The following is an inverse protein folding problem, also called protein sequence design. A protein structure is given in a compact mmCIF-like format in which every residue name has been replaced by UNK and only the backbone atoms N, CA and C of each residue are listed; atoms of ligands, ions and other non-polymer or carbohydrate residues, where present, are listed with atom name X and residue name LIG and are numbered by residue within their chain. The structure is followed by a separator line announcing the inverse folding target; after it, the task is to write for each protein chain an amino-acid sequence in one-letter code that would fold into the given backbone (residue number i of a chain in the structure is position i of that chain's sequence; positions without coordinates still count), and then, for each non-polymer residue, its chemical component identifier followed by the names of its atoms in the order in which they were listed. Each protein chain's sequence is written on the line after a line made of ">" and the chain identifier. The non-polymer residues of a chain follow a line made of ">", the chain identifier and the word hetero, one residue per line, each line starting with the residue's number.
data_IF_779729013714
#
_entry.id   IF_779729013714
#
_cell.length_a   1.000
_cell.length_b   1.000
_cell.length_c   1.000
_cell.angle_alpha   90.00
_cell.angle_beta   90.00
_cell.angle_gamma   90.00
#
_symmetry.space_group_name_H-M   'P 1'
#
loop_
_entity.id
_entity.type
_entity.pdbx_description
1 polymer ?
#
# COMPACT_ATOMS: atom_id res chain seq x y z
N UNK A 1 12.54 -26.89 14.03
CA UNK A 1 13.08 -26.82 12.51
C UNK A 1 15.14 -27.15 12.55
N UNK A 2 15.25 -28.09 12.44
CA UNK A 2 16.46 -28.65 12.51
C UNK A 2 17.35 -27.31 11.51
N UNK A 3 18.21 -26.82 11.86
CA UNK A 3 19.31 -26.32 11.01
C UNK A 3 20.36 -27.42 10.17
N UNK A 4 19.80 -27.53 8.74
CA UNK A 4 20.79 -27.86 8.17
C UNK A 4 22.29 -26.65 7.65
N UNK A 5 23.39 -27.80 8.42
CA UNK A 5 24.42 -26.87 8.21
C UNK A 5 24.79 -27.27 6.52
N UNK A 6 24.76 -26.01 6.22
CA UNK A 6 24.96 -25.82 4.56
C UNK A 6 26.77 -25.99 4.78
N UNK A 7 26.90 -26.98 3.73
CA UNK A 7 28.22 -27.76 3.62
C UNK A 7 28.73 -26.83 2.32
N UNK A 8 29.77 -26.37 2.09
CA UNK A 8 30.21 -25.96 1.07
C UNK A 8 30.20 -26.79 -0.52
N UNK A 9 29.91 -28.00 -0.58
CA UNK A 9 29.66 -28.49 -2.03
C UNK A 9 27.75 -28.31 -1.70
N UNK A 10 27.53 -27.95 -0.97
CA UNK A 10 26.14 -27.72 -1.28
C UNK A 10 25.54 -26.68 -1.69
N UNK A 11 26.46 -25.57 -0.69
CA UNK A 11 26.30 -24.02 -1.22
C UNK A 11 26.57 -23.79 -2.91
N UNK A 12 27.89 -25.05 -3.66
CA UNK A 12 28.46 -24.82 -4.67
C UNK A 12 27.02 -25.11 -5.90
N UNK A 13 26.71 -26.97 -5.24
CA UNK A 13 25.43 -26.77 -5.85
C UNK A 13 24.30 -26.13 -6.43
N UNK A 14 23.85 -25.50 -5.25
CA UNK A 14 22.73 -24.56 -5.06
C UNK A 14 22.87 -23.18 -5.97
N UNK A 15 24.17 -22.74 -5.75
CA UNK A 15 24.84 -21.61 -6.63
C UNK A 15 24.74 -21.94 -7.98
N UNK A 16 25.27 -23.47 -8.68
CA UNK A 16 24.88 -24.09 -10.00
C UNK A 16 24.15 -24.19 -10.22
N UNK A 17 22.68 -24.61 -9.94
CA UNK A 17 21.59 -24.92 -10.51
C UNK A 17 20.78 -23.60 -10.62
N UNK A 18 20.69 -22.22 -9.89
CA UNK A 18 20.10 -20.99 -9.55
C UNK A 18 21.42 -20.06 -10.57
N UNK A 19 22.31 -20.24 -11.49
CA UNK A 19 23.11 -19.85 -11.79
C UNK A 19 22.27 -19.49 -13.32
N UNK A 20 22.23 -18.32 -14.06
CA UNK A 20 21.70 -18.03 -15.33
C UNK A 20 21.86 -18.83 -16.26
N UNK A 21 21.65 -18.83 -17.34
CA UNK A 21 21.93 -19.79 -18.60
C UNK A 21 22.87 -19.51 -19.39
N UNK A 22 23.69 -18.19 -19.36
CA UNK A 22 24.29 -17.38 -20.27
C UNK A 22 26.01 -18.00 -19.38
N UNK A 23 26.10 -18.10 -17.95
CA UNK A 23 27.07 -17.94 -17.21
C UNK A 23 27.41 -19.61 -17.60
N UNK A 24 26.46 -20.52 -17.44
CA UNK A 24 26.45 -22.13 -17.54
C UNK A 24 26.75 -22.46 -18.74
N UNK A 25 26.40 -21.79 -19.70
CA UNK A 25 27.00 -22.21 -21.27
C UNK A 25 28.71 -21.37 -20.93
N UNK A 26 28.83 -20.29 -20.43
CA UNK A 26 30.19 -19.74 -20.53
C UNK A 26 31.38 -20.86 -19.77
N UNK A 27 30.82 -21.01 -18.54
CA UNK A 27 31.29 -22.31 -17.74
C UNK A 27 31.83 -23.32 -18.46
N UNK A 28 30.71 -24.04 -19.19
CA UNK A 28 30.59 -25.20 -19.68
C UNK A 28 31.68 -24.95 -21.09
N UNK A 29 31.67 -23.48 -22.19
CA UNK A 29 33.00 -23.41 -22.82
C UNK A 29 34.46 -23.44 -22.33
N UNK A 30 34.14 -22.59 -21.09
CA UNK A 30 35.45 -22.70 -20.42
C UNK A 30 36.27 -24.18 -20.12
N UNK A 31 35.52 -24.80 -19.25
CA UNK A 31 35.75 -26.18 -18.78
C UNK A 31 36.22 -27.69 -19.90
N UNK A 32 35.09 -27.17 -20.94
CA UNK A 32 35.38 -28.07 -22.41
C UNK A 32 36.52 -27.92 -22.89
N UNK A 33 37.51 -26.67 -23.06
CA UNK A 33 38.42 -26.22 -23.52
C UNK A 33 39.21 -26.47 -22.44
N UNK A 34 39.42 -26.16 -21.50
CA UNK A 34 40.60 -26.25 -20.50
C UNK A 34 40.80 -27.78 -19.73
N UNK A 35 39.73 -28.53 -19.46
CA UNK A 35 40.18 -30.12 -18.74
C UNK A 35 40.99 -30.80 -20.20
N UNK A 36 40.76 -30.43 -21.50
CA UNK A 36 41.01 -31.29 -22.49
C UNK A 36 42.95 -31.16 -22.45
N UNK A 37 42.97 -29.26 -22.30
CA UNK A 37 44.29 -28.58 -22.61
C UNK A 37 44.77 -28.95 -21.05
N UNK A 38 44.45 -29.21 -20.18
CA UNK A 38 44.92 -29.69 -18.66
C UNK A 38 45.75 -31.29 -18.99
N UNK A 39 44.58 -31.84 -19.21
CA UNK A 39 45.11 -33.75 -19.61
C UNK A 39 46.10 -33.43 -20.38
N UNK A 40 46.18 -32.63 -21.87
CA UNK A 40 47.05 -32.67 -22.98
C UNK A 40 48.62 -32.09 -21.98
N UNK A 41 48.45 -31.02 -21.32
CA UNK A 41 49.66 -30.74 -20.55
C UNK A 41 50.26 -31.95 -19.65
N UNK A 42 49.33 -32.04 -19.03
CA UNK A 42 50.13 -33.50 -17.66
C UNK A 42 50.78 -34.36 -18.65
N UNK A 43 50.06 -34.69 -19.50
CA UNK A 43 50.86 -36.00 -20.63
C UNK A 43 52.25 -35.45 -21.05
N UNK A 44 52.04 -34.00 -21.85
CA UNK A 44 53.14 -33.88 -22.10
C UNK A 44 54.36 -33.90 -21.27
N UNK A 45 54.30 -33.43 -19.93
CA UNK A 45 55.09 -32.97 -18.91
C UNK A 45 56.10 -34.42 -18.44
N UNK A 46 54.93 -35.43 -18.21
CA UNK A 46 55.16 -37.23 -18.02
C UNK A 46 56.18 -37.73 -18.95
N UNK A 47 55.62 -37.05 -20.37
CA UNK A 47 56.56 -37.40 -21.71
C UNK A 47 57.67 -36.61 -21.67
N UNK A 48 58.32 -35.97 -20.55
CA UNK A 48 59.42 -34.75 -20.99
C UNK A 48 59.50 -33.92 -22.65
N UNK A 49 58.16 -33.96 -23.11
CA UNK A 49 58.11 -32.52 -24.22
C UNK A 49 58.65 -31.26 -23.65
N UNK A 50 59.03 -31.05 -22.34
CA UNK A 50 59.14 -29.88 -22.38
C UNK A 50 60.42 -29.52 -21.38
N UNK A 51 61.46 -29.80 -21.84
CA UNK A 51 62.50 -30.42 -21.17
C UNK A 51 63.57 -29.38 -21.64
N UNK A 52 63.17 -28.29 -22.29
CA UNK A 52 64.17 -27.15 -22.54
C UNK A 52 63.20 -25.97 -22.48
N UNK A 53 62.25 -25.87 -22.21
CA UNK A 53 61.23 -24.82 -21.84
C UNK A 53 60.23 -25.10 -20.63
N UNK A 54 60.53 -25.25 -19.80
CA UNK A 54 60.29 -25.31 -17.93
C UNK A 54 59.02 -24.11 -17.98
N UNK A 55 59.13 -22.66 -18.78
CA UNK A 55 58.20 -21.72 -18.52
C UNK A 55 57.14 -21.95 -18.96
N UNK A 56 56.94 -22.58 -19.95
CA UNK A 56 55.40 -23.35 -20.36
C UNK A 56 54.35 -23.90 -19.58
N UNK A 57 54.82 -25.00 -19.04
CA UNK A 57 54.29 -25.69 -17.82
C UNK A 57 53.14 -24.75 -16.73
N UNK A 58 54.30 -23.84 -16.60
CA UNK A 58 53.63 -22.86 -15.41
C UNK A 58 52.64 -21.96 -15.84
N UNK A 59 53.06 -20.94 -17.09
CA UNK A 59 51.87 -20.55 -17.90
C UNK A 59 50.42 -20.91 -18.26
N UNK A 60 50.87 -22.33 -18.51
CA UNK A 60 49.73 -23.26 -19.01
C UNK A 60 48.80 -23.57 -17.53
N UNK A 61 49.44 -24.24 -16.17
CA UNK A 61 48.93 -23.81 -15.18
C UNK A 61 48.42 -23.08 -14.29
N UNK A 62 48.91 -22.32 -14.33
CA UNK A 62 47.80 -20.30 -14.62
C UNK A 62 46.92 -20.12 -15.06
N UNK A 63 46.64 -20.52 -16.90
CA UNK A 63 45.71 -20.24 -17.21
C UNK A 63 44.65 -21.39 -17.05
N UNK A 64 44.92 -22.72 -17.00
CA UNK A 64 44.23 -23.44 -16.15
C UNK A 64 43.22 -23.58 -15.02
N UNK A 65 44.05 -22.95 -14.06
CA UNK A 65 43.47 -22.38 -13.02
C UNK A 65 42.68 -21.45 -13.12
N UNK A 66 42.81 -19.97 -13.28
CA UNK A 66 42.28 -19.50 -13.79
C UNK A 66 41.05 -19.52 -14.38
N UNK A 67 40.89 -20.73 -15.64
CA UNK A 67 39.67 -20.88 -16.45
C UNK A 67 38.95 -21.89 -15.74
N UNK A 68 39.78 -22.74 -14.38
CA UNK A 68 38.60 -23.58 -13.26
C UNK A 68 38.43 -22.70 -12.55
N UNK A 69 38.82 -21.20 -11.88
CA UNK A 69 38.48 -20.70 -10.83
C UNK A 69 37.87 -19.75 -10.79
N UNK A 70 37.44 -18.97 -12.12
CA UNK A 70 36.72 -17.28 -12.65
C UNK A 70 35.37 -18.12 -12.80
N UNK A 71 35.43 -19.26 -13.78
CA UNK A 71 33.72 -19.45 -13.36
C UNK A 71 32.99 -19.69 -11.95
N UNK A 72 33.34 -20.18 -11.66
CA UNK A 72 33.05 -20.43 -10.31
C UNK A 72 33.03 -19.28 -9.79
N UNK A 73 33.89 -18.14 -9.50
CA UNK A 73 33.83 -16.93 -8.84
C UNK A 73 32.73 -16.40 -9.11
N UNK A 74 32.52 -16.42 -10.65
CA UNK A 74 31.58 -15.37 -11.34
C UNK A 74 29.85 -16.00 -10.74
N UNK A 75 29.86 -17.31 -11.01
CA UNK A 75 28.69 -17.81 -10.40
C UNK A 75 28.24 -17.40 -8.55
N UNK A 76 29.66 -17.23 -7.75
CA UNK A 76 29.32 -16.78 -6.42
C UNK A 76 29.28 -16.01 -6.10
N UNK A 77 29.90 -14.65 -7.27
CA UNK A 77 29.08 -13.01 -7.09
C UNK A 77 28.17 -12.93 -7.81
N UNK A 78 27.68 -13.54 -8.93
CA UNK A 78 26.13 -13.40 -9.07
C UNK A 78 25.17 -13.82 -8.21
N UNK A 79 25.64 -14.82 -7.98
CA UNK A 79 24.49 -15.24 -6.50
C UNK A 79 24.78 -14.33 -5.07
N UNK A 80 25.49 -13.68 -4.87
CA UNK A 80 25.83 -12.57 -4.04
C UNK A 80 25.28 -11.57 -4.42
N UNK A 81 25.41 -11.39 -5.52
CA UNK A 81 24.65 -9.98 -6.35
C UNK A 81 23.29 -10.09 -6.64
N UNK A 82 22.66 -10.85 -7.04
CA UNK A 82 21.48 -11.18 -6.71
C UNK A 82 20.34 -11.21 -5.43
N UNK A 83 21.01 -12.12 -4.49
CA UNK A 83 20.71 -11.75 -2.79
C UNK A 83 20.82 -10.43 -2.28
N UNK A 84 22.33 -9.66 -2.64
CA UNK A 84 22.58 -8.24 -2.12
C UNK A 84 20.90 -7.32 -2.85
N UNK A 85 20.65 -7.76 -3.78
CA UNK A 85 19.74 -6.44 -4.47
C UNK A 85 18.14 -7.18 -3.79
N UNK A 86 18.02 -8.23 -3.87
CA UNK A 86 16.77 -8.47 -3.30
C UNK A 86 16.27 -8.12 -1.59
N UNK A 87 17.94 -8.23 -1.07
CA UNK A 87 17.98 -7.53 0.24
C UNK A 87 17.76 -6.36 0.28
N UNK A 88 18.51 -5.74 -0.55
CA UNK A 88 17.92 -3.67 -0.76
C UNK A 88 16.72 -3.99 -1.32
N UNK A 89 15.88 -4.59 -2.05
CA UNK A 89 14.92 -4.52 -2.46
C UNK A 89 13.69 -4.36 -1.57
N UNK A 90 13.78 -5.56 -0.54
CA UNK A 90 13.57 -5.58 0.85
C UNK A 90 13.57 -4.11 1.66
N UNK A 91 14.38 -3.56 1.99
CA UNK A 91 15.05 -2.74 2.47
C UNK A 91 14.04 -1.67 1.91
N UNK A 92 14.14 -1.35 0.64
CA UNK A 92 13.46 0.00 -0.01
C UNK A 92 11.90 -0.44 0.32
N UNK A 93 11.37 -1.37 -0.10
CA UNK A 93 10.16 -1.57 0.60
C UNK A 93 9.39 -1.23 1.68
N UNK A 94 10.27 -1.86 2.46
CA UNK A 94 10.07 -1.30 4.05
C UNK A 94 10.12 0.22 4.35
N UNK A 95 11.02 1.01 3.83
CA UNK A 95 11.10 1.94 4.40
C UNK A 95 10.46 2.78 3.49
N UNK A 96 9.73 2.63 2.39
CA UNK A 96 8.63 3.00 1.46
C UNK A 96 7.28 2.79 2.20
N UNK A 97 7.35 1.50 2.78
CA UNK A 97 5.93 0.92 3.18
C UNK A 97 5.66 1.74 4.33
N UNK A 98 6.63 1.85 5.60
CA UNK A 98 7.05 3.22 6.93
C UNK A 98 6.33 4.24 6.35
N UNK A 99 6.78 4.70 5.15
CA UNK A 99 6.48 6.34 4.79
C UNK A 99 5.12 6.82 4.55
N UNK A 100 4.65 5.52 3.64
CA UNK A 100 3.32 5.96 2.85
C UNK A 100 2.06 5.62 4.12
N UNK A 101 2.58 4.67 5.35
CA UNK A 101 1.77 4.43 6.67
C UNK A 101 2.26 5.85 7.33
N UNK A 102 3.32 6.92 7.57
CA UNK A 102 3.29 7.59 8.33
C UNK A 102 2.36 9.03 7.70
N UNK A 103 2.43 8.76 6.29
CA UNK A 103 2.01 9.90 5.54
C UNK A 103 0.52 9.71 5.36
N UNK A 104 -0.06 8.27 5.59
CA UNK A 104 -1.55 7.91 5.57
C UNK A 104 -1.96 8.92 7.29
N UNK A 105 -1.58 8.54 8.36
CA UNK A 105 -1.46 8.81 9.11
C UNK A 105 -1.64 10.56 9.56
N UNK A 106 -1.06 11.35 8.77
CA UNK A 106 -1.07 12.14 8.49
C UNK A 106 -2.31 12.88 8.10
N UNK A 107 -2.22 12.39 6.82
CA UNK A 107 -3.49 12.98 6.07
C UNK A 107 -5.31 12.35 6.47
N UNK A 108 -5.25 11.17 7.40
CA UNK A 108 -6.40 10.97 7.98
C UNK A 108 -6.23 11.64 9.44
N UNK A 109 -5.80 12.35 10.07
CA UNK A 109 -5.69 13.46 11.24
C UNK A 109 -5.67 14.62 10.42
N UNK A 110 -5.23 15.45 9.37
CA UNK A 110 -6.10 16.21 8.95
C UNK A 110 -7.16 16.45 8.08
N UNK A 111 -7.73 14.98 7.68
CA UNK A 111 -9.00 14.96 7.62
C UNK A 111 -9.98 15.26 8.10
N UNK A 112 -10.20 14.15 9.40
CA UNK A 112 -10.72 13.69 10.26
C UNK A 112 -10.62 15.62 11.19
N UNK A 113 -9.45 16.25 11.23
CA UNK A 113 -9.86 17.84 12.05
C UNK A 113 -10.61 18.46 11.18
N UNK A 114 -10.14 18.37 9.88
CA UNK A 114 -10.82 19.34 8.90
C UNK A 114 -12.48 19.47 8.67
N UNK A 115 -12.76 17.73 8.68
CA UNK A 115 -14.46 17.58 8.84
C UNK A 115 -14.90 17.61 10.46
N UNK A 116 -14.72 17.32 10.93
CA UNK A 116 -14.66 17.99 12.63
C UNK A 116 -15.08 19.29 12.57
N UNK A 117 -14.49 20.49 12.26
CA UNK A 117 -14.09 21.46 12.35
C UNK A 117 -15.89 22.02 11.53
N UNK A 118 -15.96 21.16 10.29
CA UNK A 118 -17.24 21.49 9.44
C UNK A 118 -18.53 20.95 10.23
N UNK A 119 -18.62 19.66 10.62
CA UNK A 119 -19.15 19.07 11.30
C UNK A 119 -20.48 19.73 12.23
N UNK A 120 -19.53 20.32 12.96
CA UNK A 120 -20.25 21.53 14.35
C UNK A 120 -20.99 22.90 13.94
N UNK A 121 -21.06 23.02 12.54
CA UNK A 121 -22.11 23.82 12.06
C UNK A 121 -23.32 23.45 11.26
N UNK A 122 -23.15 22.10 10.45
CA UNK A 122 -24.15 20.88 10.32
C UNK A 122 -24.52 20.68 11.28
N UNK A 123 -23.87 20.14 12.36
CA UNK A 123 -24.85 19.21 13.68
C UNK A 123 -25.88 20.86 14.10
N UNK A 124 -25.05 21.93 14.46
CA UNK A 124 -26.27 23.12 15.17
C UNK A 124 -26.94 23.84 13.84
N UNK A 125 -26.85 23.51 12.31
CA UNK A 125 -28.25 23.89 11.69
C UNK A 125 -29.15 22.66 11.61
N UNK A 126 -28.64 21.10 11.82
CA UNK A 126 -29.80 20.17 11.26
C UNK A 126 -30.41 20.16 13.16
N UNK A 127 -29.90 20.31 13.76
CA UNK A 127 -30.89 20.34 14.99
C UNK A 127 -31.71 21.86 15.29
N UNK A 128 -31.25 22.83 14.37
CA UNK A 128 -32.56 23.73 14.35
C UNK A 128 -33.33 23.21 13.66
N UNK A 129 -33.32 22.54 12.23
CA UNK A 129 -34.03 22.17 11.51
C UNK A 129 -35.03 21.17 11.94
N UNK A 130 -34.41 20.19 12.70
CA UNK A 130 -35.16 18.95 13.60
C UNK A 130 -36.09 19.82 14.91
N UNK A 131 -35.26 21.07 15.24
CA UNK A 131 -36.32 21.52 15.93
C UNK A 131 -37.94 22.13 15.75
N UNK A 132 -37.07 22.70 14.84
CA UNK A 132 -38.42 23.66 13.72
C UNK A 132 -39.53 22.76 12.82
N UNK A 133 -39.03 21.75 12.38
CA UNK A 133 -39.46 20.86 12.07
C UNK A 133 -40.32 19.84 12.43
N UNK A 134 -40.74 20.26 14.27
CA UNK A 134 -41.18 18.92 15.37
C UNK A 134 -42.93 19.57 13.97
N UNK A 135 -43.83 18.15 14.45
CA UNK A 135 -44.83 18.28 14.09
C UNK A 135 -45.80 18.44 15.85
N UNK A 136 -46.56 19.27 15.40
CA UNK A 136 -47.63 19.32 16.74
C UNK A 136 -49.11 19.60 16.09
N UNK A 137 -50.21 18.81 16.68
CA UNK A 137 -51.24 18.65 15.83
C UNK A 137 -51.34 18.48 14.60
N UNK A 138 -50.44 17.23 13.90
CA UNK A 138 -50.67 16.92 12.15
C UNK A 138 -49.95 18.33 11.56
N UNK A 139 -49.46 19.10 12.52
CA UNK A 139 -48.81 20.43 11.78
C UNK A 139 -47.54 20.88 11.98
N UNK A 140 -46.72 21.22 11.16
CA UNK A 140 -45.42 22.17 11.71
C UNK A 140 -45.70 23.01 12.61
N UNK A 141 -44.14 22.90 13.13
CA UNK A 141 -45.14 23.80 14.31
C UNK A 141 -44.23 25.58 14.17
N UNK A 142 -43.27 25.46 13.92
CA UNK A 142 -42.79 26.35 13.18
C UNK A 142 -42.02 26.54 11.16
N UNK A 143 -42.95 26.70 10.53
CA UNK A 143 -42.58 26.68 9.12
C UNK A 143 -41.88 27.64 8.48
N UNK A 144 -41.48 28.74 9.30
CA UNK A 144 -40.59 29.91 8.82
C UNK A 144 -39.58 29.76 9.21
N UNK A 145 -39.27 29.06 10.50
CA UNK A 145 -37.75 28.21 11.13
C UNK A 145 -37.52 27.34 10.70
N UNK A 146 -38.37 26.47 10.10
CA UNK A 146 -37.55 25.17 9.58
C UNK A 146 -36.97 25.53 7.91
N UNK A 147 -38.38 26.74 7.38
CA UNK A 147 -36.94 27.30 5.93
C UNK A 147 -36.23 27.76 6.09
N UNK A 148 -35.76 29.04 7.18
CA UNK A 148 -35.05 29.38 7.54
C UNK A 148 -33.51 28.40 7.67
N UNK A 149 -33.43 27.80 8.23
CA UNK A 149 -32.48 26.30 8.58
C UNK A 149 -32.56 25.45 7.75
N UNK A 150 -33.50 25.00 6.71
CA UNK A 150 -33.31 24.20 5.41
C UNK A 150 -32.78 24.76 4.50
N UNK A 151 -33.02 25.87 4.63
CA UNK A 151 -31.59 27.06 3.23
C UNK A 151 -30.37 26.76 3.97
N UNK A 152 -30.09 27.39 4.80
CA UNK A 152 -28.62 26.50 5.52
C UNK A 152 -28.39 25.38 4.97
N UNK A 153 -29.06 24.64 5.68
CA UNK A 153 -28.89 23.12 4.99
C UNK A 153 -28.52 22.88 3.81
N UNK A 154 -29.32 23.55 2.60
CA UNK A 154 -28.96 23.35 1.21
C UNK A 154 -27.65 23.94 0.68
N UNK A 155 -27.42 25.00 1.58
CA UNK A 155 -25.62 25.35 1.30
C UNK A 155 -24.76 24.82 1.41
N UNK A 156 -25.04 24.14 2.98
CA UNK A 156 -23.99 23.48 3.26
C UNK A 156 -24.13 21.96 2.69
N UNK A 157 -25.45 21.64 1.92
CA UNK A 157 -25.14 20.47 0.87
C UNK A 157 -24.70 20.53 -0.45
N UNK A 158 -24.86 21.98 -1.06
CA UNK A 158 -24.30 22.37 -2.18
C UNK A 158 -22.85 21.93 -2.90
N UNK A 159 -23.18 21.72 -4.27
CA UNK A 159 -21.88 21.11 -5.14
C UNK A 159 -20.41 21.43 -4.67
N UNK A 160 -20.65 23.25 -4.08
CA UNK A 160 -18.81 23.70 -4.26
C UNK A 160 -18.55 22.54 -2.73
N UNK A 161 -19.48 22.67 -1.52
CA UNK A 161 -19.00 21.77 -0.08
C UNK A 161 -18.35 20.54 -0.85
N UNK A 162 -19.49 19.34 -1.66
CA UNK A 162 -19.11 18.15 -2.02
C UNK A 162 -17.59 18.43 -2.39
N UNK A 163 -16.89 19.28 -3.63
CA UNK A 163 -15.62 19.55 -4.00
C UNK A 163 -14.79 19.38 -3.42
N UNK A 164 -14.78 20.98 -1.89
CA UNK A 164 -14.53 20.29 -0.84
C UNK A 164 -13.87 19.42 -0.04
N UNK A 165 -14.93 18.58 0.76
CA UNK A 165 -14.95 17.50 0.66
C UNK A 165 -14.06 16.31 0.10
N UNK A 166 -13.78 16.12 -1.15
CA UNK A 166 -13.47 15.74 -2.24
C UNK A 166 -12.40 16.36 -2.09
N UNK A 167 -11.62 17.11 -1.89
CA UNK A 167 -10.40 17.49 -1.74
C UNK A 167 -9.54 17.49 -0.54
N UNK A 168 -10.43 17.12 0.41
CA UNK A 168 -9.48 16.97 1.59
C UNK A 168 -9.63 15.41 1.86
N UNK A 169 -10.12 14.63 1.20
CA UNK A 169 -10.10 12.93 1.23
C UNK A 169 -9.25 12.67 -0.10
N UNK A 170 -9.17 13.12 -1.20
CA UNK A 170 -8.14 13.28 -1.90
C UNK A 170 -7.09 12.30 -1.82
N UNK A 171 -6.10 13.04 -0.87
CA UNK A 171 -5.11 12.97 -0.09
C UNK A 171 -5.23 11.07 0.26
N UNK A 172 -5.86 10.60 1.33
CA UNK A 172 -6.41 9.43 1.99
C UNK A 172 -6.82 8.55 0.82
N UNK A 173 -7.49 9.17 -0.13
CA UNK A 173 -7.61 7.54 -1.29
C UNK A 173 -5.91 7.99 -2.03
N UNK A 174 -5.30 9.17 -2.58
CA UNK A 174 -4.19 8.06 -3.06
C UNK A 174 -2.82 7.28 -2.24
N UNK A 175 -2.30 7.99 -0.42
CA UNK A 175 -2.15 7.13 -0.01
C UNK A 175 -2.70 5.89 0.47
N UNK A 176 -4.10 5.75 0.45
CA UNK A 176 -4.80 4.11 0.93
C UNK A 176 -4.42 3.66 -0.45
N UNK A 177 -4.76 3.82 -1.61
CA UNK A 177 -4.54 3.39 -2.72
C UNK A 177 -2.91 2.68 -2.99
N UNK A 178 -2.08 3.46 -2.47
CA UNK A 178 -0.26 3.23 -2.76
C UNK A 178 -0.18 2.46 -1.34
N UNK A 179 -0.52 2.58 -0.34
CA UNK A 179 -0.41 1.48 0.93
C UNK A 179 -0.83 0.02 0.46
N UNK A 180 -1.95 -0.04 -0.14
CA UNK A 180 -2.33 -1.28 -0.42
C UNK A 180 -2.26 -2.02 -1.00
N UNK A 181 -1.21 -1.43 -2.04
CA UNK A 181 -0.35 -1.90 -3.24
C UNK A 181 0.76 -2.43 -2.72
N UNK A 182 1.74 -1.39 -1.52
CA UNK A 182 3.15 -1.93 -0.61
C UNK A 182 2.95 -3.21 -0.18
N UNK A 183 1.32 -3.75 0.36
CA UNK A 183 0.77 -4.43 1.60
C UNK A 183 0.71 -5.94 0.56
N UNK A 184 0.17 -5.35 -0.52
CA UNK A 184 0.48 -6.88 -1.67
C UNK A 184 1.33 -7.17 -2.19
N UNK A 185 2.53 -6.08 -2.36
CA UNK A 185 4.06 -6.45 -2.90
C UNK A 185 4.90 -7.46 -1.51
N UNK A 186 4.10 -6.85 -0.22
CA UNK A 186 4.78 -7.31 1.07
C UNK A 186 4.59 -8.74 1.15
N UNK A 187 3.03 -9.13 1.08
CA UNK A 187 2.10 -10.18 1.69
C UNK A 187 2.59 -11.78 0.39
N UNK A 188 3.41 -11.10 -0.27
CA UNK A 188 4.07 -12.25 -1.26
C UNK A 188 4.16 -13.43 -0.99
N UNK A 189 5.18 -13.75 1.06
CA UNK A 189 5.81 -14.71 1.21
C UNK A 189 4.76 -15.05 2.49
N UNK A 190 3.71 -14.55 2.48
CA UNK A 190 2.09 -15.15 2.95
C UNK A 190 1.66 -14.26 4.68
N UNK A 191 3.32 -13.85 4.91
CA UNK A 191 3.20 -13.61 6.36
C UNK A 191 2.13 -12.40 6.78
N UNK A 192 1.88 -11.79 5.86
CA UNK A 192 1.24 -10.64 6.50
C UNK A 192 -0.34 -10.40 6.06
N UNK A 193 -1.03 -11.60 6.06
CA UNK A 193 -2.94 -12.11 5.46
C UNK A 193 -3.58 -11.00 6.41
N UNK A 194 -3.65 -11.21 7.61
CA UNK A 194 -4.36 -10.26 8.94
C UNK A 194 -4.02 -8.87 8.69
N UNK A 195 -2.96 -8.62 8.47
CA UNK A 195 -2.72 -7.00 8.56
C UNK A 195 -3.51 -6.45 6.67
N UNK A 196 -2.82 -6.99 6.16
CA UNK A 196 -3.62 -6.62 4.58
C UNK A 196 -4.96 -6.81 4.37
N UNK A 197 -5.72 -8.11 5.33
CA UNK A 197 -6.97 -8.26 4.90
C UNK A 197 -7.68 -7.07 6.24
N UNK A 198 -7.09 -6.84 6.94
CA UNK A 198 -7.66 -6.04 7.98
C UNK A 198 -7.58 -4.12 7.00
N UNK A 199 -6.21 -4.44 6.26
CA UNK A 199 -6.49 -3.24 6.16
C UNK A 199 -7.41 -2.68 4.99
N UNK A 200 -7.33 -3.86 4.15
CA UNK A 200 -8.42 -3.61 2.74
C UNK A 200 -9.87 -3.41 3.43
N UNK A 201 -10.18 -3.99 4.53
CA UNK A 201 -11.86 -4.02 4.80
C UNK A 201 -12.01 -2.69 5.34
N UNK A 202 -10.97 -2.00 6.13
CA UNK A 202 -11.17 -0.46 6.66
C UNK A 202 -10.92 0.30 5.59
N UNK A 203 -10.38 0.04 4.61
CA UNK A 203 -10.14 0.99 3.15
C UNK A 203 -11.29 1.02 2.38
N UNK A 204 -12.28 -0.19 2.25
CA UNK A 204 -13.39 -0.60 1.49
C UNK A 204 -14.64 0.13 2.51
N UNK A 205 -14.68 0.23 3.46
CA UNK A 205 -15.54 0.49 4.75
C UNK A 205 -15.39 2.19 4.20
N UNK A 206 -14.18 2.73 4.07
CA UNK A 206 -13.76 4.48 3.87
C UNK A 206 -14.31 4.82 2.56
N UNK A 207 -13.70 4.09 1.68
CA UNK A 207 -14.79 4.12 0.70
C UNK A 207 -16.34 4.21 0.07
N UNK A 208 -16.48 3.35 0.96
CA UNK A 208 -18.39 2.76 0.79
C UNK A 208 -19.01 4.17 1.46
N UNK A 209 -18.21 4.45 3.13
CA UNK A 209 -18.86 6.16 3.57
C UNK A 209 -18.67 7.00 2.68
N UNK A 210 -17.60 7.08 2.03
CA UNK A 210 -17.00 8.58 1.16
C UNK A 210 -18.63 8.62 -0.06
N UNK A 211 -18.86 7.31 -0.36
CA UNK A 211 -19.78 7.46 -1.53
C UNK A 211 -21.37 7.46 -0.86
N UNK A 212 -21.31 7.16 0.16
CA UNK A 212 -22.77 7.10 0.79
C UNK A 212 -23.02 8.74 1.14
N UNK A 213 -22.21 9.66 1.46
CA UNK A 213 -22.18 10.67 1.85
C UNK A 213 -22.35 11.63 0.54
N UNK A 214 -21.68 11.56 -0.14
CA UNK A 214 -21.81 12.01 -1.49
C UNK A 214 -23.75 12.11 -1.80
N UNK A 215 -23.88 10.66 -2.08
CA UNK A 215 -25.52 10.39 -2.31
C UNK A 215 -26.33 11.30 -1.46
N UNK A 216 -26.22 11.58 -0.21
CA UNK A 216 -26.67 12.16 0.43
C UNK A 216 -26.96 13.24 0.80
N UNK A 217 -25.66 13.74 0.15
CA UNK A 217 -25.27 15.71 -0.03
C UNK A 217 -26.24 15.51 -1.12
N UNK A 218 -26.05 14.79 -2.56
CA UNK A 218 -26.83 15.22 -3.72
C UNK A 218 -28.30 14.99 -3.09
N UNK A 219 -28.94 13.85 -2.80
CA UNK A 219 -30.07 13.79 -2.08
C UNK A 219 -30.39 15.04 -1.92
N UNK A 220 -30.07 15.20 -0.41
CA UNK A 220 -30.10 16.70 0.57
C UNK A 220 -30.68 17.76 -0.49
N UNK A 221 -29.39 18.18 -1.01
CA UNK A 221 -29.35 19.26 -2.00
C UNK A 221 -30.66 19.31 -2.69
N UNK A 222 -30.97 18.39 -3.83
CA UNK A 222 -31.92 18.39 -4.09
C UNK A 222 -33.67 18.79 -3.57
N UNK A 223 -33.67 18.23 -2.30
CA UNK A 223 -35.03 18.18 -1.44
C UNK A 223 -35.07 19.76 -0.67
N UNK A 224 -33.62 19.58 -0.51
CA UNK A 224 -33.47 21.21 0.16
C UNK A 224 -33.89 22.18 -0.58
N UNK A 225 -33.90 21.84 -1.82
CA UNK A 225 -33.86 23.18 -3.11
C UNK A 225 -35.51 23.29 -3.73
N UNK A 226 -36.08 22.09 -3.39
CA UNK A 226 -37.74 22.37 -3.39
C UNK A 226 -38.43 23.37 -2.72
N UNK A 227 -39.87 23.44 -3.22
CA UNK A 227 -40.43 24.51 -2.46
C UNK A 227 -40.78 24.92 -0.81
N UNK A 228 -40.76 25.82 -0.51
CA UNK A 228 -40.87 26.12 0.94
C UNK A 228 -41.84 25.29 1.34
N UNK A 229 -41.57 24.51 3.01
CA UNK A 229 -42.31 23.52 3.42
C UNK A 229 -43.85 24.92 4.11
N UNK A 230 -44.92 24.00 4.54
CA UNK A 230 -46.14 25.04 4.96
C UNK A 230 -46.55 23.95 6.11
N UNK A 231 -47.26 24.79 6.89
CA UNK A 231 -48.00 24.03 8.14
C UNK A 231 -48.55 22.71 7.93
N UNK A 232 -48.83 22.89 6.54
CA UNK A 232 -49.46 21.19 6.02
C UNK A 232 -48.79 20.37 5.09
N UNK A 233 -47.04 20.26 5.24
CA UNK A 233 -46.07 19.45 4.94
C UNK A 233 -45.40 18.51 5.25
N UNK A 234 -46.61 17.89 6.10
CA UNK A 234 -45.36 17.21 7.49
C UNK A 234 -44.84 16.04 6.78
N UNK A 235 -45.21 15.26 5.52
CA UNK A 235 -44.52 14.09 4.63
C UNK A 235 -43.12 14.28 4.01
N UNK A 236 -42.97 15.77 4.39
CA UNK A 236 -42.06 16.08 3.18
C UNK A 236 -41.00 16.66 4.27
N UNK A 237 -41.23 17.24 6.06
CA UNK A 237 -40.38 18.17 6.77
C UNK A 237 -40.08 16.54 7.61
N UNK A 238 -40.85 15.53 7.22
CA UNK A 238 -40.00 14.25 8.09
C UNK A 238 -39.08 13.61 6.69
N UNK A 239 -39.25 13.66 5.65
CA UNK A 239 -38.28 13.56 4.93
C UNK A 239 -36.90 14.41 4.53
N UNK A 240 -36.81 15.33 4.78
CA UNK A 240 -36.10 16.44 4.86
C UNK A 240 -35.23 16.23 6.16
N UNK A 241 -35.72 15.83 7.39
CA UNK A 241 -34.96 15.44 8.60
C UNK A 241 -34.37 14.39 8.25
N UNK A 242 -34.44 13.15 8.18
CA UNK A 242 -34.11 11.59 7.83
C UNK A 242 -32.90 12.17 7.02
N UNK A 243 -32.69 12.83 6.05
CA UNK A 243 -31.71 13.24 5.23
C UNK A 243 -31.04 14.33 5.97
N UNK A 244 -31.49 14.95 6.60
CA UNK A 244 -30.36 15.61 7.46
C UNK A 244 -29.78 15.19 8.48
N UNK A 245 -30.09 14.45 9.22
CA UNK A 245 -30.07 13.34 10.31
C UNK A 245 -29.07 11.96 9.58
N UNK A 246 -29.18 11.56 8.71
CA UNK A 246 -28.19 10.49 8.02
C UNK A 246 -27.08 11.01 7.70
N UNK A 247 -27.06 12.64 6.75
CA UNK A 247 -26.17 13.55 6.83
C UNK A 247 -25.04 13.50 8.38
N UNK A 248 -25.12 13.59 9.02
CA UNK A 248 -24.72 13.75 10.82
C UNK A 248 -24.13 12.11 10.56
N UNK A 249 -25.12 11.67 10.40
CA UNK A 249 -24.36 9.84 10.45
C UNK A 249 -23.04 9.49 9.84
N UNK A 250 -23.28 9.94 8.59
CA UNK A 250 -22.58 9.55 7.76
C UNK A 250 -20.94 10.65 8.23
N UNK A 251 -21.27 11.79 8.04
CA UNK A 251 -20.20 12.29 8.65
C UNK A 251 -19.44 11.49 9.84
N UNK A 252 -20.41 11.52 11.13
CA UNK A 252 -19.63 10.78 12.31
C UNK A 252 -18.42 9.28 12.06
N UNK A 253 -19.48 8.84 10.82
CA UNK A 253 -18.85 7.35 10.60
C UNK A 253 -17.39 7.42 9.39
N UNK A 254 -17.61 8.93 9.09
CA UNK A 254 -16.24 8.93 8.14
C UNK A 254 -14.82 9.71 9.33
N UNK A 255 -15.51 10.21 10.21
CA UNK A 255 -14.42 10.69 11.55
C UNK A 255 -13.98 9.69 11.97
N UNK A 256 -15.12 8.39 12.42
CA UNK A 256 -14.75 7.15 13.69
C UNK A 256 -13.82 6.63 12.29
N UNK A 257 -13.87 6.30 10.88
CA UNK A 257 -12.80 5.35 10.15
C UNK A 257 -11.72 6.07 9.71
N UNK A 258 -11.58 7.31 9.67
CA UNK A 258 -10.53 8.39 9.55
C UNK A 258 -9.37 7.42 11.12
N UNK A 259 -10.12 7.47 12.42
CA UNK A 259 -9.41 7.39 13.92
C UNK A 259 -9.22 5.99 13.70
N UNK A 260 -10.10 5.08 12.98
CA UNK A 260 -9.76 3.57 12.99
C UNK A 260 -8.42 3.25 12.08
N UNK A 261 -8.50 4.24 11.60
CA UNK A 261 -7.04 4.41 10.02
C UNK A 261 -6.04 4.51 10.47
N UNK A 262 -6.10 5.64 11.28
CA UNK A 262 -5.07 6.09 12.17
C UNK A 262 -4.35 5.03 13.29
N UNK A 263 -5.41 4.69 14.12
CA UNK A 263 -4.49 3.24 15.04
C UNK A 263 -4.27 2.62 14.01
N UNK A 264 -4.49 2.03 13.31
CA UNK A 264 -4.40 0.18 12.10
C UNK A 264 -2.92 1.26 11.35
N UNK A 265 -3.25 2.72 10.92
CA UNK A 265 -1.04 2.50 10.77
C UNK A 265 -0.71 3.40 11.70
N UNK A 266 -0.86 3.75 13.15
CA UNK A 266 -0.21 4.35 13.79
C UNK A 266 0.39 2.83 14.88
N UNK A 267 0.19 1.83 14.39
CA UNK A 267 0.41 0.72 15.65
C UNK A 267 1.90 0.51 15.51
N UNK A 268 2.55 -0.23 16.91
CA UNK A 268 3.64 -0.02 16.85
C UNK A 268 4.49 -0.78 15.82
N UNK A 269 5.49 -0.20 15.38
CA UNK A 269 6.27 -1.04 14.47
C UNK A 269 6.81 -2.63 14.86
N UNK A 270 6.97 -3.84 14.63
CA UNK A 270 7.81 -4.48 14.78
C UNK A 270 8.64 -4.31 14.95
N UNK A 271 10.04 -4.11 15.94
CA UNK A 271 11.13 -3.79 15.70
C UNK A 271 11.76 -4.31 14.42
N UNK A 272 12.53 -3.36 13.62
CA UNK A 272 13.18 -3.75 12.64
C UNK A 272 14.41 -4.36 13.27
N UNK A 273 14.85 -5.49 13.69
CA UNK A 273 15.87 -5.73 14.37
C UNK A 273 17.23 -5.80 13.09
N UNK A 274 18.74 -5.35 13.00
CA UNK A 274 19.56 -5.03 12.29
C UNK A 274 20.19 -6.33 12.07
#
# INVERSE_FOLDING_TARGET
>A
MAERKTTVPGLVTTAWHGAPAVLKRFAGWVWGIGVPVAVLSIIGDLAGWWGDYQFIPNIVSEVICAMVTLPIALVIIGQLAEYQVKELERVRLDTRFASTRQQLVIAARTTRDQIQERTRDVEATTNEFVRAAKVEDGRLADPDAANAAARLLHTQMDGQQWLMYHRITTPLRILGSHLHTLLVERDRDGDLTAETTGFAQLWLDLESALAAQRQIMAAGHDLFGQPALSARTVPRADRLRDVALEHIRTIDRLIELCQQLEHQAGGEQPAVTP
#
